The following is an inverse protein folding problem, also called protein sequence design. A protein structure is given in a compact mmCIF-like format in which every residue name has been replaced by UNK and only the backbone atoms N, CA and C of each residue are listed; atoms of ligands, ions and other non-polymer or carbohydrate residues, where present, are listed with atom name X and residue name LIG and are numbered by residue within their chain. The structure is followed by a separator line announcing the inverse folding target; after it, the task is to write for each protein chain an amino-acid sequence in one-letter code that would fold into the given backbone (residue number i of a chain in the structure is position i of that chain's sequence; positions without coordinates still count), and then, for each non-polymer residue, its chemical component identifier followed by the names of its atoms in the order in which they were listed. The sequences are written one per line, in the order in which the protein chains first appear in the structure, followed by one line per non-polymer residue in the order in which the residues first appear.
data_IF_669458840636
#
_entry.id   IF_669458840636
#
_cell.length_a   1.000
_cell.length_b   1.000
_cell.length_c   1.000
_cell.angle_alpha   90.00
_cell.angle_beta   90.00
_cell.angle_gamma   90.00
#
_symmetry.space_group_name_H-M   'P 1'
#
loop_
_entity.id
_entity.type
_entity.pdbx_description
1 polymer ?
#
# COMPACT_ATOMS: atom_id res chain seq x y z
N UNK A 1 -8.43 22.61 -24.52
CA UNK A 1 -9.02 21.59 -23.52
C UNK A 1 -8.85 20.08 -24.32
N UNK A 2 -7.97 19.08 -23.78
CA UNK A 2 -7.49 17.96 -23.97
C UNK A 2 -8.78 16.52 -23.65
N UNK A 3 -9.45 15.96 -24.39
CA UNK A 3 -10.30 14.92 -24.19
C UNK A 3 -9.59 13.78 -24.16
N UNK A 4 -9.63 13.09 -23.52
CA UNK A 4 -9.21 11.18 -23.69
C UNK A 4 -9.88 10.10 -23.88
N UNK A 5 -10.23 9.57 -24.29
CA UNK A 5 -10.91 8.00 -23.89
C UNK A 5 -10.59 7.33 -25.03
N UNK A 6 -10.55 6.13 -24.16
CA UNK A 6 -10.58 4.03 -24.40
C UNK A 6 -11.69 4.72 -25.35
N UNK A 7 -11.56 4.28 -26.57
CA UNK A 7 -12.42 3.35 -27.72
C UNK A 7 -11.88 2.01 -28.12
N UNK A 8 -12.62 0.68 -27.57
CA UNK A 8 -12.22 -0.40 -28.34
C UNK A 8 -11.69 -0.51 -29.86
N UNK A 9 -10.65 -1.18 -30.20
CA UNK A 9 -10.18 -1.39 -31.75
C UNK A 9 -11.08 -1.68 -32.78
N UNK A 10 -12.10 -2.36 -32.64
CA UNK A 10 -13.38 -2.40 -33.64
C UNK A 10 -14.13 -1.57 -33.94
N UNK A 11 -14.43 0.14 -33.09
CA UNK A 11 -14.57 0.94 -33.23
C UNK A 11 -14.11 2.43 -33.72
N UNK A 12 -12.34 1.75 -33.03
CA UNK A 12 -11.32 2.92 -33.73
C UNK A 12 -11.23 2.16 -35.46
N UNK A 13 -11.05 1.38 -35.70
CA UNK A 13 -11.21 0.54 -37.09
C UNK A 13 -12.29 1.50 -38.07
N UNK A 14 -13.49 1.55 -37.75
CA UNK A 14 -14.72 2.16 -38.25
C UNK A 14 -14.63 3.45 -38.41
N UNK A 15 -13.92 3.75 -37.56
CA UNK A 15 -14.19 5.56 -37.15
C UNK A 15 -12.86 6.10 -38.33
N UNK A 16 -11.83 5.17 -38.33
CA UNK A 16 -10.30 5.21 -39.95
C UNK A 16 -11.18 5.32 -40.66
N UNK A 17 -12.39 4.02 -41.32
CA UNK A 17 -12.82 3.95 -42.75
C UNK A 17 -13.81 5.35 -42.49
N UNK A 18 -14.66 5.76 -41.84
CA UNK A 18 -15.85 6.23 -41.93
C UNK A 18 -15.06 7.88 -42.36
N UNK A 19 -13.99 8.28 -41.73
CA UNK A 19 -13.43 9.49 -41.74
C UNK A 19 -12.41 9.73 -43.11
N UNK A 20 -12.08 8.95 -43.29
CA UNK A 20 -11.25 8.64 -44.94
C UNK A 20 -11.49 8.66 -46.52
N UNK A 21 -13.18 8.25 -45.70
CA UNK A 21 -14.66 8.43 -46.98
C UNK A 21 -14.84 9.70 -46.62
N UNK A 22 -14.79 10.23 -45.68
CA UNK A 22 -15.22 11.98 -45.76
C UNK A 22 -14.19 12.72 -45.81
N UNK A 23 -12.68 12.51 -46.59
CA UNK A 23 -11.45 13.03 -46.26
C UNK A 23 -11.28 13.84 -45.65
N UNK A 24 -11.51 13.12 -44.62
CA UNK A 24 -10.77 14.02 -43.21
C UNK A 24 -10.19 13.01 -42.19
N UNK A 25 -9.48 13.69 -41.29
CA UNK A 25 -8.42 13.03 -40.14
C UNK A 25 -9.09 12.28 -39.02
N UNK A 26 -8.72 10.97 -38.39
CA UNK A 26 -9.56 10.90 -37.48
C UNK A 26 -10.54 11.75 -36.25
N UNK A 27 -9.49 12.46 -35.98
CA UNK A 27 -9.77 13.42 -35.22
C UNK A 27 -10.40 14.92 -35.95
N UNK A 28 -10.47 15.17 -37.01
CA UNK A 28 -11.29 16.05 -37.14
C UNK A 28 -12.88 15.41 -37.67
N UNK A 29 -12.90 14.23 -37.70
CA UNK A 29 -13.91 13.54 -38.36
C UNK A 29 -14.72 13.47 -36.68
N UNK A 30 -13.79 12.52 -35.72
CA UNK A 30 -14.49 12.83 -34.21
C UNK A 30 -14.94 14.52 -33.81
N UNK A 31 -14.39 15.16 -33.95
CA UNK A 31 -14.46 16.28 -33.04
C UNK A 31 -16.12 16.87 -33.96
N UNK A 32 -15.78 16.92 -35.57
CA UNK A 32 -16.98 17.37 -35.77
C UNK A 32 -18.67 16.32 -36.11
N UNK A 33 -18.38 15.23 -35.24
CA UNK A 33 -19.56 14.36 -35.04
C UNK A 33 -19.88 14.66 -33.75
N UNK A 34 -18.84 14.69 -32.74
CA UNK A 34 -19.40 15.11 -31.69
C UNK A 34 -20.13 16.69 -31.94
N UNK A 35 -19.53 18.11 -32.33
CA UNK A 35 -19.86 18.95 -32.43
C UNK A 35 -21.63 18.51 -32.80
N UNK A 36 -21.85 17.85 -34.10
CA UNK A 36 -22.64 17.66 -34.36
C UNK A 36 -23.91 16.99 -33.47
N UNK A 37 -23.77 16.05 -32.60
CA UNK A 37 -24.67 15.40 -32.01
C UNK A 37 -24.61 16.54 -30.70
N UNK A 38 -24.07 17.27 -29.95
CA UNK A 38 -24.05 18.29 -29.54
C UNK A 38 -25.30 19.30 -29.78
N UNK A 39 -25.13 19.68 -31.23
CA UNK A 39 -25.94 20.46 -32.02
C UNK A 39 -27.60 20.36 -32.59
N UNK A 40 -27.78 18.77 -32.35
CA UNK A 40 -28.81 17.90 -32.96
C UNK A 40 -30.04 18.37 -31.72
N UNK A 41 -31.19 18.93 -32.22
CA UNK A 41 -32.27 19.28 -31.78
C UNK A 41 -32.68 17.67 -31.26
N UNK A 42 -32.66 16.67 -30.78
CA UNK A 42 -32.43 15.43 -30.23
C UNK A 42 -31.40 15.64 -28.87
N UNK A 43 -30.64 16.48 -28.82
CA UNK A 43 -29.76 16.80 -27.87
C UNK A 43 -30.33 17.78 -26.82
N UNK A 44 -31.20 18.58 -27.09
CA UNK A 44 -31.95 19.47 -25.91
C UNK A 44 -33.06 19.04 -25.05
N UNK A 45 -33.45 17.95 -25.92
CA UNK A 45 -34.30 16.97 -25.23
C UNK A 45 -34.39 16.04 -24.12
N UNK A 46 -32.87 15.83 -24.06
CA UNK A 46 -32.15 15.15 -22.89
C UNK A 46 -32.39 15.43 -21.49
N UNK A 47 -32.91 15.01 -20.59
CA UNK A 47 -33.19 15.26 -19.22
C UNK A 47 -31.35 15.88 -18.64
N UNK A 48 -31.69 16.88 -18.55
CA UNK A 48 -30.20 17.70 -17.35
C UNK A 48 -30.58 16.59 -16.55
N UNK A 49 -30.17 15.48 -16.38
CA UNK A 49 -30.01 15.13 -14.80
C UNK A 49 -28.66 15.50 -14.26
N UNK A 50 -29.50 16.16 -13.11
CA UNK A 50 -28.40 17.18 -12.11
C UNK A 50 -26.85 16.13 -12.26
N UNK A 51 -25.93 16.01 -12.84
CA UNK A 51 -24.73 15.18 -12.30
C UNK A 51 -24.40 15.46 -10.62
N UNK A 52 -24.94 14.71 -10.27
CA UNK A 52 -24.53 14.54 -8.53
C UNK A 52 -23.15 14.37 -8.52
N UNK A 53 -22.99 15.02 -7.67
CA UNK A 53 -21.28 14.95 -7.77
C UNK A 53 -20.54 13.47 -7.40
N UNK A 54 -19.68 12.96 -8.60
CA UNK A 54 -18.73 12.04 -8.50
C UNK A 54 -18.35 11.05 -7.70
N UNK A 55 -19.70 9.84 -7.88
CA UNK A 55 -18.90 8.30 -7.19
C UNK A 55 -19.46 8.61 -5.66
N UNK A 56 -19.54 7.17 -5.61
CA UNK A 56 -18.92 6.78 -4.03
C UNK A 56 -17.72 7.03 -2.84
N UNK A 57 -17.89 7.83 -1.62
CA UNK A 57 -16.40 8.03 -1.80
C UNK A 57 -15.64 7.18 -1.94
N UNK A 58 -15.64 6.07 -1.58
CA UNK A 58 -14.80 5.02 -1.67
C UNK A 58 -14.46 4.57 -3.60
N UNK A 59 -15.03 4.96 -4.59
CA UNK A 59 -14.83 4.58 -5.86
C UNK A 59 -13.27 5.25 -6.34
N UNK A 60 -12.58 4.22 -6.74
CA UNK A 60 -10.93 4.34 -6.91
C UNK A 60 -11.24 5.59 -8.42
N UNK A 61 -11.29 6.85 -8.42
CA UNK A 61 -10.61 7.74 -9.46
C UNK A 61 -9.10 7.66 -10.15
N UNK A 62 -8.88 7.24 -11.35
CA UNK A 62 -7.83 7.08 -12.18
C UNK A 62 -7.26 9.07 -12.51
N UNK A 63 -6.06 8.94 -11.75
CA UNK A 63 -5.36 10.41 -11.99
C UNK A 63 -4.28 9.94 -12.79
N UNK A 64 -4.11 10.83 -14.10
CA UNK A 64 -2.87 10.88 -14.71
C UNK A 64 -1.51 11.80 -14.49
N UNK A 65 -0.29 11.55 -14.75
CA UNK A 65 0.32 12.06 -13.75
C UNK A 65 1.46 12.50 -14.61
N UNK A 66 2.11 13.45 -15.37
CA UNK A 66 3.06 13.37 -16.35
C UNK A 66 4.44 13.65 -15.27
N UNK A 67 5.50 12.81 -15.34
CA UNK A 67 6.84 13.46 -14.74
C UNK A 67 7.72 13.16 -15.58
N UNK A 68 8.87 13.60 -15.60
CA UNK A 68 10.27 13.72 -15.95
C UNK A 68 11.17 12.34 -15.73
N UNK A 69 11.86 11.96 -17.02
CA UNK A 69 12.43 11.17 -16.76
C UNK A 69 13.57 11.24 -15.14
N UNK A 70 14.05 11.94 -15.11
CA UNK A 70 14.61 12.24 -13.36
C UNK A 70 14.13 12.26 -12.36
N UNK A 71 12.14 12.70 -12.35
CA UNK A 71 11.54 11.77 -11.46
C UNK A 71 11.20 10.84 -11.17
N UNK A 72 11.04 10.31 -12.03
CA UNK A 72 10.89 9.08 -11.89
C UNK A 72 11.66 7.79 -11.60
N UNK A 73 13.02 8.44 -12.05
CA UNK A 73 14.62 7.37 -11.19
C UNK A 73 14.88 8.00 -9.81
N UNK A 74 14.29 9.65 -9.67
CA UNK A 74 14.19 9.62 -8.49
C UNK A 74 13.24 8.88 -7.40
N UNK A 75 12.59 8.83 -7.91
CA UNK A 75 11.27 7.84 -6.92
C UNK A 75 11.56 6.80 -6.93
N UNK A 76 12.03 5.67 -8.36
CA UNK A 76 12.86 4.43 -7.58
C UNK A 76 13.54 4.29 -6.56
N UNK A 77 14.97 5.14 -6.85
CA UNK A 77 15.60 5.19 -5.80
C UNK A 77 15.45 5.31 -4.68
N UNK A 78 14.19 5.58 -3.94
CA UNK A 78 14.08 6.41 -3.00
C UNK A 78 12.84 5.11 -2.27
N UNK A 79 11.74 4.59 -3.58
CA UNK A 79 11.21 3.41 -3.33
C UNK A 79 11.26 2.12 -2.85
N UNK A 80 12.52 1.64 -3.86
CA UNK A 80 13.54 0.43 -3.98
C UNK A 80 14.01 0.32 -2.53
N UNK A 81 14.70 1.01 -1.58
CA UNK A 81 14.65 -0.18 -0.32
C UNK A 81 13.45 -0.43 0.85
N UNK A 82 12.59 0.74 0.24
CA UNK A 82 11.43 0.91 0.79
C UNK A 82 10.33 -0.82 0.53
N UNK A 83 10.63 -1.67 -0.79
CA UNK A 83 9.99 -2.37 -1.69
C UNK A 83 8.62 -1.80 -1.95
N UNK A 84 8.71 -0.48 -2.21
CA UNK A 84 7.26 -0.08 -2.77
C UNK A 84 7.05 0.13 -4.43
N UNK A 85 6.44 -0.32 -5.33
CA UNK A 85 5.98 0.54 -6.40
C UNK A 85 6.04 2.03 -6.72
N UNK A 86 6.24 2.47 -7.98
CA UNK A 86 6.21 3.50 -8.39
C UNK A 86 5.01 4.53 -7.64
N UNK A 87 3.85 3.27 -7.82
CA UNK A 87 2.38 3.97 -7.87
C UNK A 87 2.30 3.93 -6.55
N UNK A 88 2.82 3.12 -5.67
CA UNK A 88 2.29 3.24 -4.18
C UNK A 88 3.27 4.41 -3.00
N UNK A 89 4.21 4.80 -3.61
CA UNK A 89 4.94 5.71 -3.66
C UNK A 89 4.21 6.92 -3.74
N UNK A 90 3.90 7.22 -5.09
CA UNK A 90 2.84 8.39 -4.97
C UNK A 90 1.59 8.48 -4.29
N UNK A 91 0.81 7.54 -4.57
CA UNK A 91 -0.09 7.44 -4.00
C UNK A 91 0.13 7.72 -1.91
N UNK A 92 1.07 7.29 -1.29
CA UNK A 92 1.45 7.08 -0.42
C UNK A 92 1.93 8.37 -0.17
N UNK A 93 3.06 9.31 -0.79
CA UNK A 93 3.31 11.13 -0.50
C UNK A 93 1.83 11.53 -0.72
N UNK A 94 1.12 11.34 -1.43
CA UNK A 94 -0.13 11.76 -1.61
C UNK A 94 -1.15 12.34 -0.59
N UNK A 95 -1.28 11.09 0.04
CA UNK A 95 -1.76 10.87 1.37
C UNK A 95 -1.47 11.17 2.53
N UNK A 96 0.00 10.97 2.55
CA UNK A 96 0.75 12.25 3.62
C UNK A 96 0.87 13.39 3.54
N UNK A 97 0.45 14.10 2.70
CA UNK A 97 0.23 15.77 2.51
C UNK A 97 -1.45 15.64 2.73
N UNK A 98 -2.25 14.90 2.57
CA UNK A 98 -3.69 15.51 2.27
C UNK A 98 -4.32 14.77 3.84
N UNK A 99 -3.50 14.19 4.15
CA UNK A 99 -4.19 13.40 5.82
C UNK A 99 -3.10 13.62 7.09
N UNK A 100 -3.13 14.50 8.20
CA UNK A 100 -2.52 14.58 9.07
C UNK A 100 -2.46 13.15 9.63
N UNK A 101 -3.24 12.37 9.92
CA UNK A 101 -3.45 11.77 10.04
C UNK A 101 -2.88 9.84 9.73
N UNK A 102 -2.72 10.20 8.92
CA UNK A 102 -1.86 8.89 7.61
C UNK A 102 -1.01 7.83 8.33
N UNK A 103 -0.75 8.29 9.78
CA UNK A 103 -0.09 7.80 10.38
C UNK A 103 -1.25 6.73 11.20
N UNK A 104 -2.21 6.25 10.63
CA UNK A 104 -3.15 5.04 10.39
C UNK A 104 -2.17 4.13 9.28
N UNK A 105 -1.06 3.99 9.74
CA UNK A 105 0.08 3.35 9.12
C UNK A 105 -0.37 2.04 8.34
N UNK A 106 -0.70 2.08 6.76
CA UNK A 106 -0.37 1.34 5.78
C UNK A 106 1.06 1.06 5.70
N UNK A 107 1.63 0.05 6.67
CA UNK A 107 3.22 -0.05 6.68
C UNK A 107 3.83 -0.12 5.58
N UNK A 108 5.28 0.28 4.97
CA UNK A 108 6.16 -0.71 4.13
C UNK A 108 5.54 -1.96 4.15
N UNK A 109 5.41 -2.64 3.02
CA UNK A 109 5.72 -4.08 3.01
C UNK A 109 7.21 -4.68 3.61
N UNK A 110 8.01 -3.84 3.62
CA UNK A 110 8.95 -4.75 4.44
C UNK A 110 8.88 -4.70 6.03
N UNK A 111 8.23 -3.48 6.64
CA UNK A 111 7.92 -3.35 7.97
C UNK A 111 6.91 -4.08 8.21
N UNK A 112 5.90 -4.21 7.53
CA UNK A 112 4.71 -5.10 7.25
C UNK A 112 5.31 -6.80 7.73
N UNK A 113 6.11 -6.95 7.19
CA UNK A 113 7.30 -8.28 6.90
C UNK A 113 7.54 -8.72 8.13
N UNK A 114 7.95 -7.56 8.87
CA UNK A 114 9.06 -7.60 10.12
C UNK A 114 8.08 -7.97 11.24
N UNK A 115 6.95 -7.12 11.83
CA UNK A 115 5.69 -7.19 12.11
C UNK A 115 5.55 -8.79 12.28
N UNK A 116 5.17 -9.16 10.83
CA UNK A 116 4.70 -10.97 10.70
C UNK A 116 5.73 -11.48 11.32
N UNK A 117 7.06 -11.23 11.48
CA UNK A 117 7.78 -12.16 11.52
C UNK A 117 7.78 -12.12 13.23
N UNK A 118 7.61 -10.78 13.88
CA UNK A 118 8.20 -10.21 15.47
C UNK A 118 6.20 -11.87 16.01
N UNK A 119 5.41 -11.43 15.50
CA UNK A 119 4.24 -12.03 15.79
C UNK A 119 4.35 -13.39 16.11
N UNK A 120 4.71 -14.25 15.04
CA UNK A 120 5.37 -15.76 14.81
C UNK A 120 6.48 -16.09 15.75
N UNK A 121 7.28 -15.33 16.02
CA UNK A 121 8.58 -15.52 16.93
C UNK A 121 7.44 -15.83 18.87
N UNK A 122 6.50 -14.69 18.63
CA UNK A 122 5.79 -14.46 20.21
C UNK A 122 4.70 -15.44 20.38
N UNK A 123 4.11 -15.94 19.61
CA UNK A 123 3.45 -17.01 19.65
C UNK A 123 3.95 -18.14 19.64
N UNK A 124 5.37 -18.80 19.38
CA UNK A 124 6.49 -19.40 19.62
C UNK A 124 6.53 -19.65 21.09
N UNK A 125 6.90 -18.67 21.46
CA UNK A 125 7.41 -18.44 23.09
C UNK A 125 6.44 -18.48 24.38
N UNK A 126 5.19 -18.50 23.18
CA UNK A 126 3.79 -18.38 24.47
C UNK A 126 4.02 -20.24 24.10
N UNK A 127 4.03 -20.53 23.38
CA UNK A 127 3.59 -22.51 23.34
C UNK A 127 4.95 -23.02 23.48
N UNK A 128 6.19 -22.44 24.21
CA UNK A 128 7.11 -23.23 24.84
C UNK A 128 7.12 -22.96 26.12
N UNK A 129 6.69 -21.95 26.70
CA UNK A 129 6.35 -21.56 28.03
C UNK A 129 5.01 -22.42 28.25
N UNK A 130 3.70 -22.38 27.49
CA UNK A 130 2.74 -23.52 28.08
C UNK A 130 3.02 -24.76 27.87
N UNK A 131 3.73 -25.45 26.94
CA UNK A 131 4.29 -27.09 26.82
C UNK A 131 5.50 -26.59 28.45
N UNK A 132 6.75 -25.83 28.54
CA UNK A 132 7.15 -26.47 29.64
C UNK A 132 6.45 -26.12 31.50
N UNK A 133 5.00 -25.27 31.27
CA UNK A 133 4.37 -24.87 32.43
C UNK A 133 3.63 -26.90 32.22
N UNK A 134 2.80 -27.53 31.41
CA UNK A 134 1.97 -28.53 31.56
C UNK A 134 3.08 -29.63 31.63
N UNK A 135 4.68 -29.67 31.60
CA UNK A 135 5.80 -30.77 31.79
C UNK A 135 6.30 -30.23 33.09
N UNK A 136 6.18 -29.16 33.96
CA UNK A 136 6.25 -28.87 34.96
C UNK A 136 5.17 -29.30 36.41
N UNK A 137 3.85 -29.44 35.46
CA UNK A 137 2.38 -29.83 36.08
C UNK A 137 2.86 -31.33 36.41
N UNK A 138 3.14 -31.92 34.98
CA UNK A 138 2.98 -33.15 35.21
C UNK A 138 4.00 -33.92 35.77
N UNK A 139 5.28 -33.63 35.97
CA UNK A 139 6.07 -33.56 36.42
C UNK A 139 5.79 -33.18 38.63
N UNK A 140 4.88 -32.93 38.85
CA UNK A 140 4.69 -32.02 40.20
C UNK A 140 3.68 -33.41 40.25
N UNK A 141 2.63 -34.51 39.95
CA UNK A 141 1.85 -35.36 40.25
C UNK A 141 2.73 -36.50 41.22
N UNK A 142 1.50 -36.98 42.11
CA UNK A 142 2.11 -37.42 43.24
C UNK A 142 2.71 -38.51 42.87
N UNK A 143 2.72 -39.30 41.83
CA UNK A 143 3.55 -40.63 41.11
C UNK A 143 4.65 -40.54 40.12
N UNK A 144 4.44 -38.97 40.14
CA UNK A 144 5.78 -38.78 39.15
C UNK A 144 7.41 -38.82 39.68
N UNK A 145 8.06 -39.39 38.19
CA UNK A 145 9.88 -39.77 38.87
C UNK A 145 10.84 -38.64 38.14
N UNK A 146 10.14 -37.25 38.11
CA UNK A 146 10.91 -36.44 37.41
C UNK A 146 11.36 -35.38 38.23
N UNK A 147 12.66 -35.17 38.25
CA UNK A 147 13.60 -34.04 38.57
C UNK A 147 13.16 -32.95 38.77
N UNK A 148 12.26 -32.10 39.34
CA UNK A 148 11.74 -31.00 39.18
C UNK A 148 12.67 -29.76 39.32
N UNK A 149 14.54 -29.96 39.65
CA UNK A 149 15.15 -29.07 39.42
C UNK A 149 16.01 -29.30 38.16
N UNK A 150 15.71 -30.02 37.48
CA UNK A 150 16.03 -30.33 36.11
C UNK A 150 15.53 -29.21 35.40
N UNK A 151 14.12 -29.24 35.35
CA UNK A 151 13.22 -28.87 34.49
C UNK A 151 13.17 -27.31 34.70
N UNK A 152 13.39 -26.82 35.82
CA UNK A 152 13.80 -25.14 36.47
C UNK A 152 14.80 -24.53 35.72
N UNK A 153 15.89 -25.77 35.64
CA UNK A 153 17.11 -24.96 35.37
C UNK A 153 16.54 -24.59 33.34
N UNK A 154 16.33 -25.75 32.51
CA UNK A 154 15.52 -25.90 31.50
C UNK A 154 14.58 -25.11 30.72
N UNK A 155 13.53 -24.47 31.90
CA UNK A 155 12.80 -23.46 31.66
C UNK A 155 13.69 -22.13 31.92
N UNK A 156 14.26 -22.08 32.82
CA UNK A 156 15.04 -20.63 32.59
C UNK A 156 16.18 -19.95 32.02
N UNK A 157 16.93 -21.14 30.94
CA UNK A 157 17.91 -21.35 30.10
C UNK A 157 16.43 -20.88 28.59
N UNK A 158 15.94 -21.67 28.70
CA UNK A 158 14.42 -21.27 27.55
C UNK A 158 13.80 -19.72 27.70
N UNK A 159 13.41 -19.65 28.99
CA UNK A 159 13.14 -17.91 29.47
C UNK A 159 14.28 -16.77 28.76
N UNK A 160 15.52 -17.07 28.79
CA UNK A 160 17.10 -16.59 28.32
C UNK A 160 16.45 -16.17 27.34
N UNK A 161 16.90 -17.50 26.22
CA UNK A 161 16.49 -17.41 24.71
C UNK A 161 15.57 -16.92 24.43
N UNK A 162 14.34 -16.86 24.71
CA UNK A 162 13.20 -15.90 24.63
C UNK A 162 12.81 -14.23 24.58
N UNK A 163 14.04 -13.88 25.69
CA UNK A 163 14.18 -12.91 26.43
C UNK A 163 15.14 -12.00 25.03
N UNK A 164 16.31 -12.68 24.90
CA UNK A 164 17.63 -12.63 23.76
C UNK A 164 16.42 -12.11 22.36
N UNK A 165 15.27 -13.25 21.93
CA UNK A 165 15.08 -13.19 20.87
C UNK A 165 13.74 -11.75 20.71
N UNK A 166 13.97 -11.84 21.98
CA UNK A 166 12.58 -10.34 21.99
C UNK A 166 13.56 -8.97 22.05
N UNK A 167 14.64 -9.00 22.66
CA UNK A 167 15.24 -7.44 22.38
C UNK A 167 15.68 -7.76 21.36
N UNK A 168 16.23 -8.52 20.32
CA UNK A 168 16.50 -8.04 18.89
C UNK A 168 15.96 -8.09 18.16
N UNK A 169 14.48 -8.45 18.49
CA UNK A 169 12.97 -8.14 17.43
C UNK A 169 12.70 -6.93 17.82
N UNK A 170 12.36 -6.53 19.33
CA UNK A 170 12.57 -5.46 19.48
C UNK A 170 13.04 -3.97 18.80
N UNK A 171 14.44 -4.32 18.66
CA UNK A 171 15.73 -3.44 18.12
C UNK A 171 15.20 -3.36 16.88
N UNK A 172 15.51 -4.69 15.69
CA UNK A 172 14.87 -4.76 14.56
C UNK A 172 13.56 -3.58 13.79
N UNK A 173 12.42 -4.18 15.23
CA UNK A 173 11.45 -3.23 14.58
C UNK A 173 11.52 -1.89 15.10
N UNK A 174 12.18 -0.98 16.29
CA UNK A 174 12.18 -0.01 16.37
C UNK A 174 13.43 0.95 15.53
N UNK A 175 14.03 0.06 14.80
CA UNK A 175 15.15 0.57 13.36
C UNK A 175 14.10 0.82 12.43
N UNK A 176 12.97 -0.19 11.83
CA UNK A 176 12.32 -0.04 11.13
C UNK A 176 11.78 0.52 11.01
N UNK A 177 10.34 0.89 12.14
CA UNK A 177 9.36 1.69 12.26
C UNK A 177 10.16 3.29 11.83
N UNK A 178 11.02 3.41 12.59
CA UNK A 178 11.93 4.71 13.06
C UNK A 178 12.44 5.33 11.83
N UNK A 179 13.20 4.19 11.14
CA UNK A 179 13.59 4.73 10.06
C UNK A 179 12.22 5.51 8.68
N UNK A 180 11.15 4.57 8.68
CA UNK A 180 9.54 4.88 7.94
C UNK A 180 9.43 6.17 8.50
N UNK A 181 8.82 6.25 10.51
CA UNK A 181 8.91 7.44 10.66
C UNK A 181 9.59 8.64 10.30
N UNK A 182 10.95 8.40 10.67
CA UNK A 182 11.45 9.77 10.29
C UNK A 182 11.52 10.24 8.75
N UNK A 183 11.61 9.56 7.80
CA UNK A 183 11.73 9.54 6.53
C UNK A 183 10.33 10.58 6.21
N UNK A 184 9.06 10.04 6.65
CA UNK A 184 7.64 10.95 6.37
C UNK A 184 7.76 12.14 7.41
N UNK A 185 8.38 11.93 8.12
CA UNK A 185 7.76 13.24 9.79
C UNK A 185 9.30 14.50 9.47
N UNK A 186 10.46 13.87 8.41
CA UNK A 186 10.79 14.81 8.38
C UNK A 186 10.28 16.36 7.50
N UNK A 187 9.94 16.96 8.14
CA UNK A 187 9.75 17.87 7.65
C UNK A 187 10.84 19.02 7.24
N UNK A 188 11.42 19.76 6.42
CA UNK A 188 12.50 20.35 6.16
C UNK A 188 12.20 21.33 7.12
N UNK A 189 13.29 21.37 8.16
CA UNK A 189 13.36 22.38 9.37
C UNK A 189 14.97 22.85 9.49
N UNK A 190 15.50 22.46 7.85
CA UNK A 190 17.11 23.14 7.76
C UNK A 190 16.34 24.15 6.83
N UNK A 191 15.82 25.14 6.52
CA UNK A 191 15.85 25.91 6.05
C UNK A 191 15.89 27.59 7.23
N UNK A 192 17.57 27.08 7.80
CA UNK A 192 18.45 28.39 8.44
C UNK A 192 19.81 28.07 8.44
N UNK A 193 20.49 28.48 7.06
CA UNK A 193 21.52 29.42 7.27
C UNK A 193 22.02 30.02 5.50
#
# INVERSE_FOLDING_TARGET
MKVTVRLRDDITSEIDRIAAANGQTRSAWISNTLLRAVMSEDSQDVPVIPVQGRGHPDDHIRVTIRLYRSEIESIDAVAGPMRLTRNEWIKRTLRWQLWDKAALLRLAPTTQTEIAKVRKQVLAIGRNINQAVHAMNAANQPESSLDITRIAASLTEKCAEVRGVLWETRRVLAASIGGEIAYWTRRDGEASE
#
